data_IF_648443000308
#
_entry.id   IF_648443000308
#
_cell.length_a   1.000
_cell.length_b   1.000
_cell.length_c   1.000
_cell.angle_alpha   90.00
_cell.angle_beta   90.00
_cell.angle_gamma   90.00
#
_symmetry.space_group_name_H-M   'P 1'
#
loop_
_entity.id
_entity.type
_entity.pdbx_description
1 polymer ?
#
# COMPACT_ATOMS: atom_id res chain seq x y z
N UNK A 1 22.80 20.22 10.80
CA UNK A 1 22.56 20.08 9.81
C UNK A 1 21.59 20.03 9.06
N UNK A 2 20.99 20.45 8.21
CA UNK A 2 19.82 20.18 7.36
C UNK A 2 19.87 19.25 6.18
N UNK A 3 20.02 17.99 6.31
CA UNK A 3 20.10 17.56 5.24
C UNK A 3 19.44 17.70 4.25
N UNK A 4 19.72 18.18 3.15
CA UNK A 4 19.42 17.99 1.92
C UNK A 4 18.15 17.19 1.65
N UNK A 5 16.84 17.40 1.34
CA UNK A 5 15.93 16.54 1.04
C UNK A 5 16.48 15.51 -0.49
N UNK A 6 16.64 14.11 -0.33
CA UNK A 6 16.87 13.58 -1.51
C UNK A 6 16.25 13.95 -2.83
N UNK A 7 16.79 14.27 -4.06
CA UNK A 7 16.22 14.28 -5.34
C UNK A 7 15.86 13.00 -5.81
N UNK A 8 14.54 12.64 -6.10
CA UNK A 8 13.98 11.51 -7.02
C UNK A 8 14.14 11.73 -8.29
N UNK A 9 14.40 10.29 -8.87
CA UNK A 9 14.43 10.37 -10.54
C UNK A 9 13.50 9.66 -10.81
N UNK A 10 12.70 8.85 -10.38
CA UNK A 10 11.95 7.70 -10.63
C UNK A 10 11.05 7.14 -9.58
N UNK A 11 10.69 5.96 -9.83
CA UNK A 11 9.52 5.36 -9.05
C UNK A 11 9.70 4.00 -8.86
N UNK A 12 9.51 3.40 -8.16
CA UNK A 12 9.46 1.87 -7.86
C UNK A 12 8.35 1.61 -7.20
N UNK A 13 7.68 0.54 -7.90
CA UNK A 13 6.10 0.12 -7.80
C UNK A 13 6.57 -1.69 -7.01
N UNK A 14 6.14 -1.59 -5.84
CA UNK A 14 6.10 -2.77 -5.23
C UNK A 14 4.34 -3.48 -5.24
N UNK A 15 4.28 -4.58 -6.16
CA UNK A 15 2.98 -4.72 -6.18
C UNK A 15 2.45 -6.50 -6.64
N UNK A 16 1.69 -7.00 -6.52
CA UNK A 16 1.22 -8.30 -6.85
C UNK A 16 0.48 -8.67 -8.35
N UNK A 17 0.00 -9.27 -8.93
CA UNK A 17 -0.34 -9.59 -10.07
C UNK A 17 -1.78 -10.38 -9.99
N UNK A 18 -2.17 -10.69 -9.47
CA UNK A 18 -3.42 -11.67 -9.08
C UNK A 18 -3.62 -13.01 -8.76
N UNK A 19 -4.42 -13.70 -8.87
CA UNK A 19 -4.89 -14.93 -8.34
C UNK A 19 -4.31 -16.55 -9.09
N UNK A 20 -3.20 -16.44 -9.92
CA UNK A 20 -2.71 -17.26 -10.92
C UNK A 20 -2.02 -17.85 -9.78
N UNK A 21 -0.96 -18.77 -10.34
CA UNK A 21 0.12 -19.63 -9.69
C UNK A 21 1.05 -18.25 -9.72
N UNK A 22 2.05 -18.47 -8.70
CA UNK A 22 2.61 -16.98 -8.45
C UNK A 22 2.61 -15.63 -8.36
N UNK A 23 1.13 -15.57 -8.87
CA UNK A 23 0.95 -13.91 -8.86
C UNK A 23 0.42 -13.46 -7.71
N UNK A 24 0.55 -13.87 -6.22
CA UNK A 24 -0.03 -13.46 -5.29
C UNK A 24 1.78 -13.23 -4.39
N UNK A 25 2.55 -12.68 -5.05
CA UNK A 25 3.89 -12.95 -4.28
C UNK A 25 4.40 -11.09 -5.22
N UNK A 26 5.25 -10.84 -4.48
CA UNK A 26 5.62 -9.34 -4.58
C UNK A 26 6.71 -9.30 -6.57
N UNK A 27 5.81 -8.41 -7.00
CA UNK A 27 6.53 -8.19 -8.10
C UNK A 27 7.18 -6.20 -8.18
N UNK A 28 7.47 -6.41 -8.72
CA UNK A 28 8.80 -4.98 -8.95
C UNK A 28 7.95 -4.26 -10.55
N UNK A 29 8.01 -2.69 -10.46
CA UNK A 29 7.85 -2.05 -11.48
C UNK A 29 8.70 -0.53 -11.68
N UNK A 30 8.76 -0.68 -12.32
CA UNK A 30 10.14 0.82 -12.62
C UNK A 30 8.97 1.99 -13.50
N UNK A 31 9.22 3.68 -13.12
CA UNK A 31 8.84 4.48 -14.06
C UNK A 31 9.73 5.37 -13.64
N UNK A 32 9.68 6.52 -15.09
CA UNK A 32 10.16 7.45 -14.77
C UNK A 32 9.61 8.54 -14.35
N UNK A 33 8.52 8.87 -14.91
CA UNK A 33 7.75 9.94 -14.52
C UNK A 33 6.64 9.44 -13.59
N UNK A 34 5.99 8.38 -13.23
CA UNK A 34 4.81 7.79 -11.97
C UNK A 34 4.00 7.06 -13.04
N UNK A 35 3.90 7.33 -14.28
CA UNK A 35 2.75 7.30 -15.44
C UNK A 35 2.89 6.50 -16.12
N UNK A 36 4.07 6.00 -16.79
CA UNK A 36 4.72 4.89 -17.60
C UNK A 36 5.78 3.88 -17.08
N UNK A 37 5.30 3.18 -16.69
CA UNK A 37 5.50 1.39 -16.21
C UNK A 37 6.32 0.55 -16.98
N UNK A 38 7.64 0.07 -16.47
CA UNK A 38 8.19 -1.05 -16.92
C UNK A 38 8.28 -2.19 -15.93
N UNK A 39 7.99 -3.36 -16.29
CA UNK A 39 7.96 -4.79 -15.27
C UNK A 39 9.46 -5.21 -15.20
N UNK A 40 10.13 -5.23 -13.93
CA UNK A 40 11.46 -5.11 -13.40
C UNK A 40 11.10 -6.96 -13.72
N UNK A 41 12.77 -7.53 -13.35
CA UNK A 41 12.65 -9.10 -13.36
C UNK A 41 12.13 -9.67 -15.02
N UNK A 42 12.26 -9.17 -15.54
CA UNK A 42 11.67 -10.22 -16.77
C UNK A 42 10.21 -10.22 -16.85
N UNK A 43 9.46 -9.81 -15.79
CA UNK A 43 7.91 -9.27 -15.24
C UNK A 43 7.65 -11.16 -14.64
N UNK A 44 8.51 -11.38 -13.42
CA UNK A 44 8.57 -12.65 -12.74
C UNK A 44 9.01 -12.12 -11.38
N UNK A 45 8.58 -12.59 -10.37
CA UNK A 45 8.16 -12.29 -8.96
C UNK A 45 10.22 -11.76 -8.39
N UNK A 46 10.22 -10.79 -7.72
CA UNK A 46 11.85 -10.44 -7.08
C UNK A 46 11.38 -10.99 -6.07
N UNK A 47 10.25 -10.81 -4.81
CA UNK A 47 10.37 -11.29 -3.49
C UNK A 47 9.13 -12.80 -3.92
N UNK A 48 9.42 -13.65 -2.69
CA UNK A 48 8.84 -14.89 -2.84
C UNK A 48 8.74 -14.63 -1.32
N UNK A 49 7.03 -15.37 -0.36
CA UNK A 49 6.97 -16.06 0.67
C UNK A 49 6.82 -17.68 0.77
N UNK A 50 7.72 -17.83 1.48
CA UNK A 50 7.17 -19.72 1.50
C UNK A 50 6.35 -19.67 2.80
N UNK A 51 6.63 -18.43 3.93
CA UNK A 51 5.99 -18.24 5.10
C UNK A 51 4.27 -18.40 5.30
N UNK A 52 3.75 -18.96 6.40
CA UNK A 52 2.29 -18.74 6.39
C UNK A 52 1.68 -19.25 5.33
N UNK A 53 0.64 -18.47 4.93
CA UNK A 53 -0.05 -19.14 3.45
C UNK A 53 0.56 -19.33 1.83
N UNK A 54 2.09 -18.77 2.20
CA UNK A 54 2.90 -18.96 1.26
C UNK A 54 2.59 -18.51 -0.31
N UNK A 55 2.35 -16.82 0.01
CA UNK A 55 1.91 -16.38 -1.32
C UNK A 55 1.44 -14.84 -0.05
N UNK A 56 1.88 -14.03 -0.89
CA UNK A 56 1.33 -12.00 -0.50
C UNK A 56 0.54 -11.37 -1.44
N UNK A 57 0.31 -10.99 -0.78
CA UNK A 57 -0.67 -9.45 -1.49
C UNK A 57 -0.17 -7.91 -0.91
N UNK A 58 -0.85 -7.35 -1.55
CA UNK A 58 -0.77 -6.09 -1.20
C UNK A 58 0.31 -5.89 -0.41
N UNK A 59 1.69 -5.74 -1.55
CA UNK A 59 2.93 -5.36 -0.76
C UNK A 59 2.66 -3.62 -0.44
N UNK A 60 3.59 -3.54 0.47
CA UNK A 60 3.75 -1.93 0.28
C UNK A 60 5.29 -1.73 0.66
N UNK A 61 5.91 -0.52 0.50
CA UNK A 61 6.95 -0.22 0.94
C UNK A 61 7.74 1.12 1.18
N UNK A 62 8.58 1.24 2.14
CA UNK A 62 8.71 2.40 2.64
C UNK A 62 10.45 2.47 3.35
N UNK A 63 10.89 3.90 3.07
CA UNK A 63 11.91 3.80 3.15
C UNK A 63 12.27 4.45 5.05
N UNK A 64 13.29 3.80 5.75
CA UNK A 64 13.27 4.72 6.82
C UNK A 64 13.99 6.25 6.61
N UNK A 65 13.46 7.00 7.90
CA UNK A 65 14.13 8.03 8.51
C UNK A 65 15.83 8.16 7.71
N UNK A 66 16.78 7.61 8.32
CA UNK A 66 18.19 7.55 7.78
C UNK A 66 18.00 7.50 6.39
N UNK A 67 17.32 7.29 5.44
CA UNK A 67 17.44 6.69 4.63
C UNK A 67 18.54 5.79 4.16
N UNK A 68 18.82 4.61 5.10
CA UNK A 68 19.83 3.94 5.49
C UNK A 68 19.27 2.38 5.11
N UNK A 69 17.64 2.05 4.97
CA UNK A 69 17.07 0.74 4.83
C UNK A 69 15.71 1.35 4.07
N UNK A 70 15.35 0.04 3.49
CA UNK A 70 14.33 0.11 3.26
C UNK A 70 13.42 -0.83 3.84
N UNK A 71 12.06 -1.09 3.90
CA UNK A 71 11.13 -2.11 4.31
C UNK A 71 10.13 -2.16 3.75
N UNK A 72 9.90 -3.56 3.23
CA UNK A 72 8.60 -4.29 2.79
C UNK A 72 7.48 -4.96 3.81
N UNK A 73 6.12 -4.78 3.90
CA UNK A 73 5.72 -5.47 4.16
C UNK A 73 4.57 -5.91 3.47
N UNK A 74 3.63 -7.12 3.61
CA UNK A 74 2.82 -7.27 2.55
C UNK A 74 1.85 -8.41 3.96
N UNK A 75 0.63 -8.87 3.08
CA UNK A 75 -0.44 -9.62 3.34
C UNK A 75 -0.07 -10.59 3.26
N UNK A 76 0.31 -12.21 4.32
CA UNK A 76 0.18 -13.38 4.17
C UNK A 76 -1.05 -13.58 3.87
N UNK A 77 -1.83 -13.76 2.35
CA UNK A 77 -2.35 -14.02 1.87
C UNK A 77 -2.22 -15.01 0.61
N UNK A 78 -2.90 -16.18 0.39
CA UNK A 78 -2.52 -16.75 -0.80
C UNK A 78 -3.90 -17.56 -0.89
N UNK A 79 -4.67 -16.92 -2.41
CA UNK A 79 -6.22 -17.30 -2.51
C UNK A 79 -6.27 -18.69 -3.42
N UNK A 80 -4.69 -18.49 -4.17
CA UNK A 80 -4.37 -19.58 -5.64
C UNK A 80 -4.02 -20.67 -5.00
N UNK A 81 -4.43 -21.08 -3.47
CA UNK A 81 -4.22 -22.22 -2.80
C UNK A 81 -5.52 -22.53 -2.61
N UNK A 82 -6.80 -22.25 -3.14
CA UNK A 82 -8.22 -22.65 -3.11
C UNK A 82 -8.60 -22.40 -1.54
N UNK A 83 -7.84 -21.49 -0.63
CA UNK A 83 -8.77 -20.89 0.65
C UNK A 83 -10.07 -20.72 0.17
N UNK A 84 -10.32 -19.69 -0.48
CA UNK A 84 -11.38 -19.01 -1.15
C UNK A 84 -12.10 -17.66 0.21
N UNK A 85 -12.81 -16.51 -0.28
CA UNK A 85 -12.56 -15.31 0.69
C UNK A 85 -13.26 -15.35 1.32
N UNK A 86 -14.13 -16.70 2.09
CA UNK A 86 -15.00 -16.99 3.34
C UNK A 86 -13.69 -17.03 4.70
N UNK A 87 -13.04 -18.29 3.70
CA UNK A 87 -12.12 -18.62 5.52
C UNK A 87 -10.84 -17.27 5.16
N UNK A 88 -10.64 -16.86 4.10
CA UNK A 88 -9.54 -15.22 4.30
C UNK A 88 -10.23 -14.49 4.75
N UNK A 89 -11.29 -13.79 5.45
CA UNK A 89 -11.68 -12.97 6.22
C UNK A 89 -11.96 -13.62 7.86
N UNK A 90 -12.50 -14.99 7.78
CA UNK A 90 -12.83 -15.43 8.97
C UNK A 90 -11.53 -15.86 9.67
N UNK A 91 -10.94 -16.89 8.84
CA UNK A 91 -9.84 -17.31 9.70
C UNK A 91 -8.43 -17.46 8.47
N UNK A 92 -8.37 -16.30 8.24
CA UNK A 92 -7.09 -15.78 7.42
C UNK A 92 -5.53 -15.92 8.56
N UNK A 93 -4.61 -15.51 7.98
CA UNK A 93 -3.51 -15.51 8.90
C UNK A 93 -3.48 -13.95 10.09
N UNK A 94 -2.69 -13.98 10.61
CA UNK A 94 -2.82 -12.55 11.60
C UNK A 94 -1.57 -12.02 11.80
N UNK A 95 -0.75 -12.69 10.47
CA UNK A 95 0.58 -12.01 10.25
C UNK A 95 0.64 -11.21 9.36
N UNK A 96 1.45 -9.84 9.15
CA UNK A 96 1.99 -9.36 7.88
C UNK A 96 3.35 -9.65 7.71
N UNK A 97 3.75 -10.29 6.48
CA UNK A 97 5.27 -10.58 6.25
C UNK A 97 6.15 -9.11 6.15
N UNK A 98 7.29 -9.26 6.17
CA UNK A 98 8.49 -7.96 6.25
C UNK A 98 9.59 -9.39 6.00
N UNK A 99 9.71 -7.90 4.73
CA UNK A 99 11.36 -7.83 4.47
C UNK A 99 12.13 -6.49 4.40
N UNK A 100 13.50 -6.72 4.64
CA UNK A 100 14.59 -5.38 4.52
C UNK A 100 15.82 -5.41 3.55
N UNK A 101 15.87 -3.96 3.49
CA UNK A 101 16.62 -4.06 2.12
C UNK A 101 17.42 -2.10 2.76
N UNK A 102 19.00 -2.69 2.58
CA UNK A 102 19.78 -1.32 2.37
C UNK A 102 19.82 -0.69 0.75
N UNK A 103 19.65 -1.44 -0.14
CA UNK A 103 19.67 -0.93 -1.50
C UNK A 103 18.70 -0.99 -2.79
N UNK A 104 17.45 -1.99 -2.28
CA UNK A 104 16.16 -2.28 -2.51
C UNK A 104 16.70 -3.45 -3.89
N UNK A 105 17.53 -3.85 -4.00
CA UNK A 105 17.89 -4.76 -4.63
C UNK A 105 18.97 -6.44 -3.99
N UNK A 106 19.50 -6.13 -2.80
CA UNK A 106 19.94 -7.13 -2.02
C UNK A 106 18.51 -7.15 -0.48
N UNK A 107 17.78 -8.26 -0.21
CA UNK A 107 16.77 -8.37 0.63
C UNK A 107 17.07 -9.42 1.18
N UNK A 108 16.68 -9.12 2.67
CA UNK A 108 16.34 -9.98 3.62
C UNK A 108 15.96 -11.25 3.45
N UNK A 109 16.21 -12.52 4.10
CA UNK A 109 14.88 -13.06 4.20
C UNK A 109 13.84 -12.57 4.73
N UNK A 110 12.77 -13.45 4.31
CA UNK A 110 11.16 -12.64 5.03
C UNK A 110 11.01 -13.58 6.52
N UNK A 111 10.17 -12.24 7.20
CA UNK A 111 10.13 -12.94 8.32
C UNK A 111 8.72 -12.43 8.92
N UNK A 112 8.15 -13.36 9.52
CA UNK A 112 6.63 -13.19 9.99
C UNK A 112 6.51 -12.49 11.41
N UNK A 113 5.29 -11.32 11.37
CA UNK A 113 4.90 -10.92 12.54
C UNK A 113 3.98 -10.95 13.01
N UNK A 114 3.14 -11.03 13.71
CA UNK A 114 1.57 -11.62 14.27
C UNK A 114 1.37 -9.90 14.97
N UNK A 115 0.70 -9.19 14.04
CA UNK A 115 -0.10 -7.97 14.37
C UNK A 115 -1.52 -8.30 15.21
N UNK A 116 -2.36 -9.32 14.28
CA UNK A 116 -3.85 -9.23 14.56
C UNK A 116 -4.22 -9.36 16.14
N UNK A 117 -5.48 -8.35 16.36
CA UNK A 117 -5.94 -8.67 17.86
C UNK A 117 -6.12 -9.76 17.91
N UNK A 118 -6.10 -10.05 19.47
CA UNK A 118 -6.96 -11.45 19.70
C UNK A 118 -8.34 -11.57 19.00
N UNK A 119 -9.05 -12.55 18.41
CA UNK A 119 -10.37 -12.85 17.83
C UNK A 119 -10.51 -12.03 16.34
N UNK A 120 -9.59 -11.39 15.37
CA UNK A 120 -9.20 -10.79 14.30
C UNK A 120 -9.49 -12.34 13.35
N UNK A 121 -10.22 -11.85 12.22
CA UNK A 121 -10.74 -13.35 11.32
C UNK A 121 -9.01 -13.08 9.93
N UNK A 122 -8.21 -12.01 10.25
CA UNK A 122 -7.14 -11.33 8.98
C UNK A 122 -6.76 -9.81 9.45
N UNK A 123 -5.61 -9.99 8.67
CA UNK A 123 -4.58 -8.91 8.52
C UNK A 123 -4.18 -8.86 7.24
N UNK A 124 -4.88 -7.40 6.51
CA UNK A 124 -4.68 -7.08 5.08
C UNK A 124 -4.12 -5.87 4.76
N UNK A 125 -3.43 -6.10 3.59
CA UNK A 125 -3.26 -4.30 3.37
C UNK A 125 -2.32 -3.85 4.44
N UNK A 126 -1.28 -4.36 4.91
CA UNK A 126 -0.80 -3.39 5.88
C UNK A 126 0.37 -2.30 4.89
N UNK A 127 0.14 -0.86 5.81
CA UNK A 127 1.02 0.25 4.94
C UNK A 127 1.70 0.54 6.42
N UNK A 128 2.57 1.65 6.20
CA UNK A 128 2.96 2.89 7.13
C UNK A 128 3.51 4.15 6.57
N UNK A 129 3.35 4.70 7.89
CA UNK A 129 3.67 6.04 7.56
C UNK A 129 5.02 6.45 8.71
N UNK A 130 5.67 7.06 8.42
CA UNK A 130 6.65 7.72 9.50
C UNK A 130 6.36 9.18 10.39
N UNK A 131 6.25 8.72 10.95
CA UNK A 131 5.86 10.22 12.42
C UNK A 131 6.73 10.34 12.60
N UNK A 132 7.25 12.01 12.47
CA UNK A 132 8.38 12.13 12.58
C UNK A 132 8.52 13.02 14.44
N UNK A 133 7.13 13.23 14.69
CA UNK A 133 6.75 14.14 16.09
C UNK A 133 6.96 12.46 17.30
N UNK A 134 6.71 11.42 16.80
CA UNK A 134 7.06 10.00 17.53
C UNK A 134 8.22 9.09 17.37
N UNK A 135 9.14 9.48 16.48
CA UNK A 135 9.90 9.20 15.92
C UNK A 135 10.12 7.67 15.72
N UNK A 136 8.76 6.91 15.48
CA UNK A 136 8.26 5.20 14.73
C UNK A 136 7.69 5.87 13.73
N UNK A 137 7.68 4.42 12.95
CA UNK A 137 6.26 4.42 12.11
C UNK A 137 4.81 3.86 12.87
N UNK A 138 4.08 4.39 12.30
CA UNK A 138 2.91 4.03 12.36
C UNK A 138 2.17 2.78 11.25
N UNK A 139 1.99 1.83 12.25
CA UNK A 139 1.72 0.82 10.88
C UNK A 139 0.14 0.17 11.04
N UNK A 140 -0.76 0.51 9.56
CA UNK A 140 -2.31 0.05 9.92
C UNK A 140 -2.32 -0.87 9.10
N UNK A 141 -3.39 -1.63 8.91
CA UNK A 141 -3.77 -2.75 8.65
C UNK A 141 -5.20 -2.83 8.90
N UNK A 142 -6.07 -3.92 7.85
CA UNK A 142 -7.49 -3.63 8.07
C UNK A 142 -7.54 -5.30 8.45
N UNK A 143 -8.42 -5.49 9.68
CA UNK A 143 -8.75 -6.94 10.55
C UNK A 143 -10.24 -6.86 10.15
N UNK A 144 -11.18 -8.16 10.21
CA UNK A 144 -12.37 -8.59 10.64
C UNK A 144 -12.35 -8.53 12.34
N UNK A 145 -13.20 -8.31 12.41
CA UNK A 145 -13.55 -8.31 13.82
C UNK A 145 -15.05 -8.09 14.19
N UNK A 146 -14.98 -8.83 15.24
CA UNK A 146 -16.73 -8.40 16.05
C UNK A 146 -16.55 -8.01 17.60
N UNK A 147 -17.47 -7.07 17.93
CA UNK A 147 -17.81 -6.67 19.28
C UNK A 147 -18.45 -7.47 19.95
N UNK A 148 -18.84 -7.28 21.03
CA UNK A 148 -19.79 -7.75 21.79
C UNK A 148 -21.21 -7.70 21.21
N UNK A 149 -21.17 -6.57 20.94
CA UNK A 149 -22.98 -5.83 20.09
C UNK A 149 -22.94 -6.47 18.57
N UNK A 150 -21.79 -6.46 18.03
CA UNK A 150 -21.96 -6.77 16.80
C UNK A 150 -22.61 -8.34 16.29
N UNK A 151 -23.16 -8.13 15.23
CA UNK A 151 -24.09 -9.77 14.75
C UNK A 151 -22.78 -10.51 14.18
N UNK A 152 -21.81 -9.50 13.02
CA UNK A 152 -21.27 -10.01 12.17
C UNK A 152 -19.86 -9.37 12.65
N UNK A 153 -18.77 -9.89 12.23
CA UNK A 153 -17.46 -9.48 12.04
C UNK A 153 -18.01 -8.48 10.66
N UNK A 154 -16.83 -7.37 11.25
CA UNK A 154 -17.10 -6.08 10.35
C UNK A 154 -15.05 -5.43 10.11
N UNK A 155 -14.95 -5.23 9.35
CA UNK A 155 -13.87 -5.14 8.89
C UNK A 155 -13.69 -3.37 9.38
N UNK A 156 -12.38 -2.77 10.33
CA UNK A 156 -11.60 -2.24 10.86
C UNK A 156 -10.56 -1.82 10.54
N UNK A 157 -10.14 -0.54 10.50
CA UNK A 157 -8.57 -0.13 10.42
C UNK A 157 -8.07 -0.30 11.97
N UNK A 158 -7.14 -1.20 11.99
CA UNK A 158 -6.43 -1.42 13.37
C UNK A 158 -4.63 -0.76 13.09
N UNK A 159 -4.06 -0.01 13.86
CA UNK A 159 -2.65 0.43 13.54
C UNK A 159 -2.21 0.28 15.30
N UNK A 160 -0.34 -0.28 15.13
CA UNK A 160 0.63 -0.40 16.06
C UNK A 160 1.47 0.68 15.75
N UNK A 161 2.90 1.08 16.61
CA UNK A 161 3.82 1.94 16.36
C UNK A 161 5.32 0.94 16.21
N UNK A 162 5.93 1.18 15.70
CA UNK A 162 7.33 0.17 15.52
C UNK A 162 8.84 1.24 15.13
N UNK A 163 9.56 0.86 15.31
CA UNK A 163 10.88 1.17 15.22
C UNK A 163 11.84 0.67 14.08
N UNK A 164 11.81 -0.63 14.15
CA UNK A 164 12.35 -1.77 13.37
C UNK A 164 11.37 -2.76 12.37
N UNK A 165 10.29 -2.59 12.18
CA UNK A 165 9.19 -3.87 11.80
C UNK A 165 9.48 -5.06 12.59
N UNK A 166 10.17 -4.91 13.98
CA UNK A 166 10.11 -6.40 14.87
C UNK A 166 9.77 -6.18 15.99
N UNK A 167 9.40 -5.31 16.63
CA UNK A 167 8.46 -4.97 17.70
C UNK A 167 7.79 -3.91 17.42
N UNK A 168 6.27 -4.20 17.70
CA UNK A 168 5.61 -3.42 17.84
C UNK A 168 4.39 -3.10 18.98
N UNK A 169 3.88 -1.97 19.30
CA UNK A 169 2.89 -1.83 20.40
C UNK A 169 1.85 -2.51 20.23
N UNK A 170 1.12 -2.24 21.20
CA UNK A 170 -0.16 -3.33 21.02
C UNK A 170 -0.98 -2.79 20.38
N UNK A 171 -1.71 -3.34 18.95
CA UNK A 171 -2.44 -2.69 18.24
C UNK A 171 -3.90 -2.38 19.04
N UNK A 172 -4.14 -1.20 18.09
CA UNK A 172 -5.28 -0.22 18.85
C UNK A 172 -6.35 -0.11 17.76
N UNK A 173 -7.92 0.04 17.83
CA UNK A 173 -8.58 0.67 16.20
C UNK A 173 -7.77 2.36 15.99
N UNK A 174 -7.56 1.96 14.82
CA UNK A 174 -7.36 3.39 14.41
C UNK A 174 -8.71 4.04 13.36
N UNK A 175 -9.01 3.61 12.71
CA UNK A 175 -10.60 3.48 11.61
C UNK A 175 -11.41 2.52 11.82
N UNK A 176 -12.69 3.43 12.95
CA UNK A 176 -13.76 2.30 12.80
C UNK A 176 -15.14 3.52 12.18
N UNK A 177 -15.90 2.55 11.49
CA UNK A 177 -17.16 3.18 10.87
C UNK A 177 -18.44 2.52 10.45
N UNK A 178 -19.57 2.94 10.50
CA UNK A 178 -20.34 1.96 10.52
C UNK A 178 -20.19 0.87 9.23
N UNK A 179 -19.87 1.62 7.87
CA UNK A 179 -19.09 0.32 6.90
C UNK A 179 -18.30 -0.48 7.14
N UNK A 180 -17.57 -1.08 6.45
CA UNK A 180 -16.51 -2.00 6.39
C UNK A 180 -15.36 -1.28 5.66
N UNK A 181 -14.42 -1.39 6.48
CA UNK A 181 -13.11 -0.41 5.45
C UNK A 181 -12.01 -1.51 5.82
N UNK A 182 -11.12 -1.17 4.14
CA UNK A 182 -10.11 -1.91 4.10
C UNK A 182 -8.97 -0.85 3.34
N UNK A 183 -8.32 -1.49 3.22
CA UNK A 183 -6.94 -0.48 2.57
C UNK A 183 -6.86 0.87 2.36
N UNK A 184 -6.23 0.97 3.38
CA UNK A 184 -5.83 2.39 3.81
C UNK A 184 -4.69 2.88 3.35
N UNK A 185 -4.25 3.95 2.67
CA UNK A 185 -3.00 5.22 2.65
C UNK A 185 -2.88 6.42 3.37
N UNK A 186 -2.29 6.65 3.41
CA UNK A 186 -1.37 7.92 3.91
C UNK A 186 -0.49 8.68 3.68
N UNK A 187 -0.43 10.05 3.03
CA UNK A 187 0.25 10.85 2.73
C UNK A 187 0.42 12.23 3.18
N UNK A 188 1.32 12.72 3.69
CA UNK A 188 2.12 14.05 4.41
C UNK A 188 1.76 14.88 3.63
N UNK A 189 1.05 16.06 3.11
CA UNK A 189 1.93 16.99 2.12
C UNK A 189 1.56 18.69 3.17
N UNK A 190 2.45 19.70 3.20
CA UNK A 190 2.37 21.14 3.75
C UNK A 190 1.76 20.66 5.06
N UNK A 191 2.09 20.12 6.14
CA UNK A 191 1.97 19.90 7.47
C UNK A 191 0.14 19.28 7.41
N UNK A 192 0.14 18.70 6.58
CA UNK A 192 -1.41 17.90 6.79
C UNK A 192 -0.71 16.55 6.11
N UNK A 193 -1.97 15.55 6.97
CA UNK A 193 -2.24 14.30 6.24
C UNK A 193 -3.61 13.94 5.15
N UNK A 194 -3.24 13.28 4.60
CA UNK A 194 -4.55 12.89 3.79
C UNK A 194 -4.64 11.49 3.64
N UNK A 195 -5.53 10.97 3.77
CA UNK A 195 -6.10 9.30 4.02
C UNK A 195 -7.14 9.15 3.17
N UNK A 196 -6.54 7.70 2.13
CA UNK A 196 -7.40 7.36 1.51
C UNK A 196 -7.77 5.82 1.71
N UNK A 197 -8.95 5.65 1.99
CA UNK A 197 -9.70 4.09 2.35
C UNK A 197 -10.77 3.82 1.73
N UNK A 198 -10.65 2.72 1.02
CA UNK A 198 -11.76 1.44 0.40
C UNK A 198 -12.80 1.56 1.30
N UNK A 199 -14.13 2.42 0.78
CA UNK A 199 -15.39 1.48 1.54
C UNK A 199 -15.74 0.53 0.97
N UNK A 200 -15.70 -0.82 1.98
CA UNK A 200 -15.60 -2.08 1.24
C UNK A 200 -17.45 -2.60 1.29
N UNK A 201 -18.15 -1.58 1.98
CA UNK A 201 -19.45 -1.43 1.85
C UNK A 201 -19.83 -0.86 0.22
N UNK A 202 -19.66 0.52 0.11
CA UNK A 202 -20.22 1.24 -0.93
C UNK A 202 -19.29 0.60 -2.72
N UNK A 203 -18.27 0.43 -2.33
CA UNK A 203 -17.09 -0.25 -3.01
C UNK A 203 -16.15 1.02 -3.91
N UNK A 204 -16.45 2.05 -2.96
CA UNK A 204 -15.60 3.21 -3.65
C UNK A 204 -14.49 3.65 -2.41
N UNK A 205 -13.41 4.66 -2.78
CA UNK A 205 -12.27 5.31 -2.34
C UNK A 205 -13.11 6.97 -1.46
N UNK A 206 -13.12 6.90 -0.42
CA UNK A 206 -13.36 7.87 0.65
C UNK A 206 -11.81 8.60 0.97
N UNK A 207 -11.62 9.93 0.82
CA UNK A 207 -10.92 10.87 1.74
C UNK A 207 -10.98 11.07 2.88
N UNK A 208 -10.48 11.82 3.61
CA UNK A 208 -10.33 12.26 4.69
C UNK A 208 -8.47 13.15 4.90
N UNK A 209 -8.91 14.09 5.63
CA UNK A 209 -8.15 15.08 6.15
C UNK A 209 -7.53 15.28 7.77
N UNK A 210 -6.33 15.77 7.90
CA UNK A 210 -5.94 15.40 9.40
C UNK A 210 -4.77 16.45 9.80
N UNK A 211 -4.82 16.86 10.81
CA UNK A 211 -3.76 17.72 11.08
C UNK A 211 -2.80 16.54 12.16
N UNK A 212 -2.97 15.29 11.97
CA UNK A 212 -2.03 15.03 13.21
C UNK A 212 -2.24 13.30 12.80
N UNK A 213 -1.53 11.82 12.69
CA UNK A 213 -1.21 10.95 12.52
C UNK A 213 -2.54 10.20 13.62
N UNK A 214 -3.12 11.19 14.66
CA UNK A 214 -3.87 10.49 15.44
C UNK A 214 -5.60 10.66 14.90
N UNK A 215 -5.72 9.12 15.19
CA UNK A 215 -6.97 8.58 14.49
C UNK A 215 -8.35 9.59 14.86
N UNK A 216 -8.22 10.30 15.65
CA UNK A 216 -9.46 11.45 16.00
C UNK A 216 -9.31 13.12 15.03
N UNK A 217 -7.98 12.73 14.88
CA UNK A 217 -7.71 14.24 13.88
C UNK A 217 -8.36 13.91 12.17
N UNK A 218 -8.52 13.75 11.99
CA UNK A 218 -9.36 13.05 10.68
C UNK A 218 -10.81 13.14 9.95
N UNK A 219 -11.12 14.19 9.14
CA UNK A 219 -12.38 14.39 8.52
C UNK A 219 -12.18 14.49 7.22
N UNK A 220 -13.65 13.96 6.62
CA UNK A 220 -13.76 13.66 5.31
C UNK A 220 -13.75 14.89 4.40
N UNK A 221 -13.22 14.76 3.35
CA UNK A 221 -13.07 15.20 2.18
C UNK A 221 -14.11 14.79 1.02
N UNK A 222 -15.11 15.74 0.39
CA UNK A 222 -16.01 15.68 -0.72
C UNK A 222 -15.08 15.42 -1.92
N UNK A 223 -14.66 13.99 -2.73
CA UNK A 223 -14.29 13.83 -3.25
C UNK A 223 -15.46 13.18 -4.78
N UNK A 224 -15.84 14.19 -5.53
CA UNK A 224 -17.17 12.95 -6.11
C UNK A 224 -16.99 12.41 -7.29
N UNK A 225 -15.77 12.76 -7.86
CA UNK A 225 -15.27 11.63 -8.80
C UNK A 225 -14.68 10.19 -8.16
N UNK A 226 -13.98 10.50 -7.43
CA UNK A 226 -13.67 9.00 -6.55
C UNK A 226 -14.94 8.37 -5.95
N UNK A 227 -15.84 9.10 -5.41
CA UNK A 227 -17.01 8.66 -4.77
C UNK A 227 -18.30 8.18 -6.23
N UNK A 228 -17.84 8.52 -7.20
CA UNK A 228 -18.43 7.71 -8.58
C UNK A 228 -18.27 6.57 -8.89
N UNK A 229 -16.59 6.43 -8.25
CA UNK A 229 -15.78 5.27 -9.25
C UNK A 229 -16.19 4.17 -8.43
N UNK A 230 -16.85 3.34 -9.00
CA UNK A 230 -17.30 1.83 -8.33
C UNK A 230 -16.50 0.19 -8.96
N UNK A 231 -16.66 -0.08 -7.75
CA UNK A 231 -15.72 -1.29 -7.65
C UNK A 231 -14.18 -1.19 -8.07
N UNK A 232 -13.37 -0.51 -7.22
CA UNK A 232 -12.07 -0.41 -6.91
C UNK A 232 -11.44 -0.41 -5.35
N UNK A 233 -10.41 -0.86 -5.45
CA UNK A 233 -9.83 -1.08 -4.25
C UNK A 233 -8.31 -0.23 -4.27
N UNK A 234 -7.57 -0.68 -3.05
CA UNK A 234 -6.22 -0.40 -3.39
C UNK A 234 -5.40 0.96 -3.47
N UNK A 235 -5.92 1.76 -2.80
CA UNK A 235 -5.56 3.15 -3.40
C UNK A 235 -4.18 3.79 -2.51
N UNK A 236 -3.38 4.00 -3.52
CA UNK A 236 -2.09 4.30 -3.17
C UNK A 236 -1.74 6.24 -4.21
N UNK A 237 -1.60 6.57 -3.11
CA UNK A 237 -1.29 8.23 -3.35
C UNK A 237 0.30 8.50 -3.76
N UNK A 238 1.00 9.37 -4.53
CA UNK A 238 2.16 9.88 -4.36
C UNK A 238 2.28 10.80 -4.99
N UNK A 239 3.81 11.92 -4.67
CA UNK A 239 3.79 13.27 -5.38
C UNK A 239 4.85 12.75 -6.95
N UNK A 240 3.76 13.83 -7.68
CA UNK A 240 5.08 13.23 -8.99
C UNK A 240 5.91 14.49 -9.30
N UNK A 241 7.00 13.74 -9.74
CA UNK A 241 8.89 14.77 -9.52
C UNK A 241 8.22 15.81 -10.74
N UNK A 242 8.77 17.00 -10.37
CA UNK A 242 8.84 18.04 -10.83
C UNK A 242 7.92 18.58 -11.55
N UNK A 243 6.41 18.14 -10.92
CA UNK A 243 5.08 18.99 -11.14
C UNK A 243 4.52 19.04 -9.42
N UNK A 244 3.77 19.88 -9.68
CA UNK A 244 2.97 20.13 -8.53
C UNK A 244 1.57 19.42 -8.54
N UNK A 245 1.68 17.92 -8.25
CA UNK A 245 0.56 17.12 -8.82
C UNK A 245 0.73 15.60 -7.74
N UNK A 246 -0.22 15.27 -7.75
CA UNK A 246 -0.09 14.02 -7.09
C UNK A 246 -1.15 13.09 -7.74
N UNK A 247 -0.20 11.79 -8.15
CA UNK A 247 -1.07 10.98 -8.61
C UNK A 247 -1.52 10.06 -7.43
N UNK A 248 -3.00 9.43 -7.50
CA UNK A 248 -3.95 8.31 -6.99
C UNK A 248 -3.68 7.39 -7.93
N UNK A 249 -3.46 6.15 -7.16
CA UNK A 249 -3.73 5.03 -8.25
C UNK A 249 -4.88 4.27 -7.28
N UNK A 250 -5.92 3.57 -8.41
CA UNK A 250 -7.00 2.52 -7.28
C UNK A 250 -7.15 1.07 -8.57
N UNK A 251 -6.97 0.14 -8.21
CA UNK A 251 -7.20 -1.14 -8.76
C UNK A 251 -8.22 -1.67 -9.04
N UNK A 252 -8.75 -1.40 -10.00
CA UNK A 252 -10.30 -1.74 -11.08
C UNK A 252 -10.30 -3.17 -10.55
N UNK A 253 -10.28 -3.85 -9.10
CA UNK A 253 -10.34 -5.18 -9.14
C UNK A 253 -11.63 -5.83 -9.77
N UNK A 254 -13.19 -5.07 -9.83
CA UNK A 254 -14.54 -5.70 -10.10
C UNK A 254 -13.84 -5.90 -11.58
N UNK A 255 -13.43 -5.12 -12.58
CA UNK A 255 -13.18 -5.17 -13.78
C UNK A 255 -11.88 -6.09 -14.45
N UNK A 256 -11.43 -6.55 -13.50
CA UNK A 256 -10.11 -7.22 -13.21
C UNK A 256 -9.09 -6.55 -14.49
N UNK A 257 -8.71 -5.26 -14.46
CA UNK A 257 -7.70 -4.23 -15.29
C UNK A 257 -6.39 -3.44 -14.79
N UNK A 258 -6.37 -3.92 -13.19
CA UNK A 258 -5.38 -3.42 -12.19
C UNK A 258 -5.33 -2.20 -11.91
N UNK A 259 -4.67 -1.35 -11.80
CA UNK A 259 -4.73 -0.10 -11.37
C UNK A 259 -5.26 1.29 -12.56
N UNK A 260 -5.93 2.56 -12.00
CA UNK A 260 -6.13 3.17 -12.48
C UNK A 260 -5.76 4.81 -12.11
N UNK A 261 -4.94 5.39 -12.71
CA UNK A 261 -4.65 6.49 -12.24
C UNK A 261 -5.65 7.79 -12.17
N UNK A 262 -5.54 8.71 -11.26
CA UNK A 262 -6.25 10.21 -10.91
C UNK A 262 -4.92 10.76 -10.73
N UNK A 263 -5.05 12.05 -11.31
CA UNK A 263 -4.24 13.51 -10.92
C UNK A 263 -5.40 14.22 -10.03
N UNK A 264 -4.26 14.95 -9.13
CA UNK A 264 -4.80 15.91 -8.13
C UNK A 264 -4.02 17.30 -8.29
N UNK A 265 -3.58 18.53 -8.24
CA UNK A 265 -3.06 19.12 -7.79
C UNK A 265 -3.27 19.84 -6.07
N UNK A 266 -4.35 19.63 -6.14
CA UNK A 266 -5.05 19.88 -4.77
C UNK A 266 -5.30 19.13 -3.69
N UNK A 267 -4.78 18.48 -2.74
CA UNK A 267 -5.50 17.26 -1.97
C UNK A 267 -6.10 18.10 -0.92
N UNK A 268 -6.10 19.18 -0.53
CA UNK A 268 -7.27 19.73 -0.06
C UNK A 268 -8.68 20.08 -0.66
N UNK A 269 -8.87 19.95 -1.87
CA UNK A 269 -9.85 20.12 -2.77
C UNK A 269 -10.94 19.10 -2.98
N UNK A 270 -10.29 17.61 -2.79
CA UNK A 270 -11.07 16.13 -3.27
C UNK A 270 -11.06 16.47 -4.65
N UNK A 271 -10.48 17.12 -5.56
CA UNK A 271 -10.54 17.33 -7.47
C UNK A 271 -9.13 16.33 -7.90
N UNK A 272 -9.91 15.44 -8.29
CA UNK A 272 -9.86 14.36 -9.20
C UNK A 272 -10.38 14.14 -10.63
N UNK A 273 -8.73 14.23 -11.62
CA UNK A 273 -9.40 13.87 -12.74
C UNK A 273 -8.55 12.14 -13.00
N UNK A 274 -9.30 12.14 -13.42
CA UNK A 274 -9.17 10.42 -13.97
C UNK A 274 -8.19 10.73 -15.27
N UNK A 275 -7.36 9.68 -15.83
CA UNK A 275 -6.25 9.80 -16.76
C UNK A 275 -7.04 8.96 -18.17
N UNK A 276 -7.10 9.49 -19.25
CA UNK A 276 -7.83 8.66 -19.98
C UNK A 276 -6.74 7.37 -20.84
N UNK A 277 -7.27 6.78 -21.44
CA UNK A 277 -5.74 5.57 -21.90
C UNK A 277 -5.35 6.43 -23.24
N UNK A 278 -3.75 6.18 -22.99
CA UNK A 278 -3.09 6.88 -23.58
C UNK A 278 -2.22 7.75 -22.92
N UNK A 279 -2.55 8.32 -21.90
CA UNK A 279 -1.80 9.20 -20.65
C UNK A 279 -0.93 8.39 -19.93
N UNK A 280 -1.62 7.04 -20.06
CA UNK A 280 -0.49 6.47 -18.93
C UNK A 280 0.00 4.88 -19.35
N UNK A 281 1.10 4.41 -18.79
CA UNK A 281 0.95 2.59 -19.49
C UNK A 281 1.57 2.06 -17.92
N UNK A 282 0.86 1.07 -17.85
CA UNK A 282 1.18 -0.12 -16.96
C UNK A 282 2.26 -0.70 -17.07
N UNK A 283 3.05 -1.13 -18.28
CA UNK A 283 3.69 -2.30 -18.64
C UNK A 283 2.59 -3.61 -19.24
N UNK A 284 3.20 -4.58 -19.35
CA UNK A 284 2.90 -5.78 -19.49
C UNK A 284 2.10 -6.80 -18.17
N UNK A 285 2.48 -6.70 -17.52
CA UNK A 285 1.93 -7.01 -15.89
C UNK A 285 0.46 -6.64 -15.74
N UNK A 286 0.01 -7.43 -15.20
CA UNK A 286 -1.74 -6.30 -14.50
C UNK A 286 -1.01 -6.23 -13.48
N UNK A 287 -0.89 -4.11 -12.97
CA UNK A 287 -0.52 -4.45 -10.91
C UNK A 287 -1.85 -4.47 -9.94
N UNK A 288 -2.17 -4.83 -9.65
CA UNK A 288 -2.62 -5.07 -8.49
C UNK A 288 -2.12 -4.10 -7.15
N UNK A 289 -3.16 -4.10 -6.53
CA UNK A 289 -2.48 -3.38 -5.22
C UNK A 289 -1.60 -3.51 -4.24
N UNK A 290 -0.50 -2.24 -4.48
CA UNK A 290 0.39 -1.78 -3.95
C UNK A 290 1.27 -1.08 -3.64
N UNK A 291 2.12 -0.56 -3.35
CA UNK A 291 2.80 0.44 -2.62
C UNK A 291 3.98 1.04 -3.70
N UNK A 292 3.65 2.52 -3.67
CA UNK A 292 5.07 2.69 -4.86
C UNK A 292 5.76 4.38 -3.75
N UNK A 293 7.11 3.65 -4.26
CA UNK A 293 8.44 4.82 -3.62
C UNK A 293 8.89 5.30 -4.56
N UNK A 294 9.05 7.28 -4.17
CA UNK A 294 9.95 7.57 -4.97
C UNK A 294 11.62 7.34 -4.74
N UNK A 295 12.52 7.35 -5.80
CA UNK A 295 13.78 6.95 -6.07
C UNK A 295 14.44 7.58 -6.36
N UNK A 296 15.67 7.76 -6.07
CA UNK A 296 16.92 8.54 -6.82
C UNK A 296 17.41 7.85 -7.79
N UNK A 297 18.18 8.64 -8.55
CA UNK A 297 19.33 8.15 -9.85
C UNK A 297 20.23 7.19 -9.42
N UNK A 298 20.56 6.93 -8.12
CA UNK A 298 21.65 5.99 -7.79
C UNK A 298 20.72 4.38 -7.41
N UNK A 299 20.06 4.64 -7.08
CA UNK A 299 18.41 3.64 -6.42
C UNK A 299 18.47 3.12 -8.02
N UNK A 300 17.90 3.97 -8.97
CA UNK A 300 17.22 3.14 -10.30
C UNK A 300 18.43 2.84 -10.95
N UNK A 301 19.49 3.47 -10.96
CA UNK A 301 20.29 2.57 -11.51
C UNK A 301 21.09 1.13 -11.27
N UNK A 302 20.86 1.01 -9.77
CA UNK A 302 21.20 -0.28 -9.36
C UNK A 302 19.69 -1.13 -9.44
N UNK A 303 18.68 -0.92 -9.67
CA UNK A 303 17.65 -1.69 -9.57
C UNK A 303 17.62 -2.14 -11.36
N UNK A 304 18.05 -1.09 -12.22
CA UNK A 304 18.10 -1.80 -13.60
C UNK A 304 18.84 -2.78 -14.27
N UNK A 305 20.34 -2.16 -13.10
CA UNK A 305 21.58 -2.82 -13.86
C UNK A 305 21.47 -4.37 -13.13
N UNK A 306 19.96 -4.59 -12.16
CA UNK A 306 19.99 -6.39 -11.82
C UNK A 306 18.87 -6.82 -11.96
N UNK A 307 17.59 -5.64 -12.07
CA UNK A 307 16.28 -6.19 -12.22
C UNK A 307 16.03 -5.80 -13.84
N UNK A 308 16.50 -4.76 -14.44
CA UNK A 308 16.39 -3.98 -15.93
C UNK A 308 16.58 -5.25 -16.90
N UNK A 309 15.56 -5.26 -17.95
CA UNK A 309 15.58 -6.12 -19.12
C UNK A 309 17.02 -5.17 -20.05
N UNK A 310 17.96 -6.66 -20.33
CA UNK A 310 19.68 -5.82 -20.80
C UNK A 310 18.80 -5.55 -22.29
N UNK A 311 19.22 -4.32 -22.65
CA UNK A 311 19.33 -3.99 -24.17
C UNK A 311 19.69 -5.17 -25.03
#
# INVERSE_FOLDING_TARGET
MSQSKPTYSGYLLVHFIGEQPDGEQVYFSYSEDGLHWKDLNGGLPVLRSELGEKGVRDPFIIRSPREDKFYLIATDLRIASGKGWGAAVDAGSRDMIVWESGDLVNWSEPWPVTVGVEGAGCVWAPEAVYDETAEEFLVFWASATREPHENERKHKIYSARTKDFRKFTAAEKYIERDNHIIDTTIIADGGRYYRFSKDETTKNIRVEQGSSLDKDAFSFVSAPVLEAIMGVEGPEIFKLGGREEWCLIVDRYAEGKGYLPLLTSDLTSGDFRVLADGEFDLGKNKKRHGGVLPITAGECSRLLAVYGDGD
#
